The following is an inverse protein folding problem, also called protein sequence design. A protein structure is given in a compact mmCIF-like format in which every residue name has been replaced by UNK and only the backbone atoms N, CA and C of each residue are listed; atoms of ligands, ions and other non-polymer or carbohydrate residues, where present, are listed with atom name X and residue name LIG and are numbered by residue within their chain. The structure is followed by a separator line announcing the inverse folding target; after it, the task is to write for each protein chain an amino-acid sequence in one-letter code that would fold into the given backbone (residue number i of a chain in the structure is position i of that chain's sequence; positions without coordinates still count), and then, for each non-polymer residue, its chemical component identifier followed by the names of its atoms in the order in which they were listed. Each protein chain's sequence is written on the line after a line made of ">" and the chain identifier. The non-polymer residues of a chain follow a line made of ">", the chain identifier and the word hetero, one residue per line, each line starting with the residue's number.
data_IF_677184475325
#
_entry.id   IF_677184475325
#
_cell.length_a   1.000
_cell.length_b   1.000
_cell.length_c   1.000
_cell.angle_alpha   90.00
_cell.angle_beta   90.00
_cell.angle_gamma   90.00
#
_symmetry.space_group_name_H-M   'P 1'
#
loop_
_entity.id
_entity.type
_entity.pdbx_description
1 polymer ?
#
# COMPACT_ATOMS: atom_id res chain seq x y z
N UNK A 1 -1.73 9.05 -41.01
CA UNK A 1 -3.39 9.16 -40.01
C UNK A 1 -3.40 7.99 -39.17
N UNK A 2 -3.89 6.88 -39.66
CA UNK A 2 -3.82 5.53 -39.01
C UNK A 2 -3.20 5.40 -37.66
N UNK A 3 -1.83 5.96 -37.70
CA UNK A 3 -0.90 5.35 -36.64
C UNK A 3 -0.99 6.02 -35.08
N UNK A 4 -1.62 7.45 -35.10
CA UNK A 4 -1.87 8.96 -34.80
C UNK A 4 -3.16 8.34 -34.04
N UNK A 5 -4.22 7.65 -34.57
CA UNK A 5 -5.72 7.94 -33.88
C UNK A 5 -5.83 6.19 -33.45
N UNK A 6 -4.05 5.86 -33.60
CA UNK A 6 -4.26 3.83 -32.31
C UNK A 6 -3.54 4.38 -31.49
N UNK A 7 -2.37 5.90 -31.09
CA UNK A 7 -1.76 6.15 -29.86
C UNK A 7 -2.93 6.82 -29.08
N UNK A 8 -3.98 7.98 -30.08
CA UNK A 8 -5.18 8.10 -29.41
C UNK A 8 -5.88 7.24 -28.41
N UNK A 9 -5.87 6.34 -29.44
CA UNK A 9 -7.15 4.85 -28.14
C UNK A 9 -6.18 4.43 -27.38
N UNK A 10 -5.27 3.73 -27.71
CA UNK A 10 -4.08 3.57 -26.83
C UNK A 10 -4.39 4.31 -24.99
N UNK A 11 -3.92 5.72 -25.46
CA UNK A 11 -4.04 6.40 -24.27
C UNK A 11 -5.37 6.29 -23.16
N UNK A 12 -6.17 6.77 -24.40
CA UNK A 12 -7.87 6.79 -23.51
C UNK A 12 -8.26 5.89 -22.91
N UNK A 13 -7.71 4.37 -23.11
CA UNK A 13 -7.97 3.15 -22.83
C UNK A 13 -7.25 3.35 -21.45
N UNK A 14 -6.28 3.39 -21.73
CA UNK A 14 -4.78 3.61 -19.97
C UNK A 14 -5.57 4.32 -19.43
N UNK A 15 -6.20 5.65 -19.25
CA UNK A 15 -6.40 6.64 -18.30
C UNK A 15 -7.55 6.17 -18.02
N UNK A 16 -8.59 5.58 -18.76
CA UNK A 16 -10.23 4.83 -17.95
C UNK A 16 -9.61 3.87 -17.38
N UNK A 17 -8.66 3.16 -17.16
CA UNK A 17 -8.51 1.93 -16.10
C UNK A 17 -8.04 2.22 -15.03
N UNK A 18 -7.43 3.22 -14.91
CA UNK A 18 -6.44 4.21 -13.69
C UNK A 18 -7.94 4.67 -13.04
N UNK A 19 -8.73 5.54 -13.79
CA UNK A 19 -10.12 6.26 -13.02
C UNK A 19 -10.89 4.54 -12.15
N UNK A 20 -11.18 3.48 -12.73
CA UNK A 20 -12.09 2.76 -12.05
C UNK A 20 -11.64 2.20 -10.92
N UNK A 21 -10.13 2.17 -11.03
CA UNK A 21 -9.96 1.36 -9.38
C UNK A 21 -9.64 2.93 -8.49
N UNK A 22 -9.44 3.98 -8.82
CA UNK A 22 -9.65 4.74 -7.63
C UNK A 22 -10.91 5.11 -6.99
N UNK A 23 -12.06 5.38 -8.32
CA UNK A 23 -13.62 5.40 -8.00
C UNK A 23 -13.75 4.02 -7.21
N UNK A 24 -13.38 2.86 -7.21
CA UNK A 24 -13.61 1.58 -6.39
C UNK A 24 -13.00 1.92 -5.24
N UNK A 25 -11.99 2.43 -5.17
CA UNK A 25 -11.19 2.61 -3.70
C UNK A 25 -12.09 3.39 -2.76
N UNK A 26 -12.66 4.51 -3.54
CA UNK A 26 -13.57 5.54 -2.62
C UNK A 26 -14.61 5.08 -2.55
N UNK A 27 -15.22 3.52 -3.30
CA UNK A 27 -16.55 2.90 -2.49
C UNK A 27 -16.51 2.68 -1.65
N UNK A 28 -15.40 2.00 -1.70
CA UNK A 28 -15.21 1.26 -0.46
C UNK A 28 -14.49 1.43 0.90
N UNK A 29 -13.52 1.80 0.38
CA UNK A 29 -12.96 2.92 1.28
C UNK A 29 -13.12 3.83 1.75
N UNK A 30 -13.12 4.53 3.31
CA UNK A 30 -13.89 5.49 3.98
C UNK A 30 -12.37 6.25 4.24
N UNK A 31 -12.23 7.51 4.27
CA UNK A 31 -11.15 8.69 4.75
C UNK A 31 -11.01 8.14 6.44
N UNK A 32 -12.23 8.28 7.17
CA UNK A 32 -12.36 7.64 8.71
C UNK A 32 -11.47 6.32 9.01
N UNK A 33 -12.27 5.24 8.09
CA UNK A 33 -10.66 4.04 7.99
C UNK A 33 -9.35 4.49 8.57
N UNK A 34 -9.12 4.57 6.84
CA UNK A 34 -7.61 4.89 6.94
C UNK A 34 -6.65 5.71 7.74
N UNK A 35 -7.81 7.15 8.80
CA UNK A 35 -7.04 7.90 9.43
C UNK A 35 -7.00 6.88 10.86
N UNK A 36 -8.03 6.54 11.24
CA UNK A 36 -8.34 5.06 12.92
C UNK A 36 -6.92 4.51 12.25
N UNK A 37 -6.77 3.60 11.14
CA UNK A 37 -5.34 2.38 11.04
C UNK A 37 -3.96 3.83 11.36
N UNK A 38 -4.06 4.68 10.75
CA UNK A 38 -3.23 5.77 11.13
C UNK A 38 -2.62 5.91 11.78
N UNK A 39 -3.46 6.11 13.14
CA UNK A 39 -3.60 6.28 14.25
C UNK A 39 -3.30 5.26 14.99
N UNK A 40 -3.51 3.94 15.03
CA UNK A 40 -3.66 2.82 15.43
C UNK A 40 -1.95 2.30 15.28
N UNK A 41 -1.33 2.58 13.82
CA UNK A 41 -0.36 2.72 13.55
C UNK A 41 0.93 2.92 14.22
N UNK A 42 0.13 4.25 14.32
CA UNK A 42 1.22 5.29 15.46
C UNK A 42 1.38 4.77 16.94
N UNK A 43 0.35 4.87 17.33
CA UNK A 43 0.21 3.83 18.72
C UNK A 43 1.11 2.63 19.22
N UNK A 44 0.86 2.11 17.88
CA UNK A 44 1.49 0.73 18.05
C UNK A 44 3.29 1.36 17.82
N UNK A 45 3.33 2.11 16.53
CA UNK A 45 5.16 3.03 16.54
C UNK A 45 6.09 3.09 17.31
N UNK A 46 4.91 3.98 18.82
CA UNK A 46 5.47 4.60 20.14
C UNK A 46 5.35 3.66 21.09
N UNK A 47 4.89 2.34 20.64
CA UNK A 47 4.78 1.30 21.79
C UNK A 47 6.58 0.66 21.63
N UNK A 48 7.24 0.56 20.09
CA UNK A 48 7.64 -0.46 19.77
C UNK A 48 9.23 0.77 20.38
N UNK A 49 10.58 -0.01 20.72
CA UNK A 49 11.93 -0.08 21.41
C UNK A 49 12.08 1.27 20.41
N UNK A 50 13.21 2.13 20.47
CA UNK A 50 13.27 2.67 19.89
C UNK A 50 14.76 2.22 18.49
N UNK A 51 14.65 2.50 17.85
CA UNK A 51 15.53 2.05 16.61
C UNK A 51 16.81 3.39 16.37
N UNK A 52 17.81 2.71 17.24
CA UNK A 52 19.40 3.65 17.41
C UNK A 52 20.00 3.47 16.04
N UNK A 53 19.66 2.78 15.70
CA UNK A 53 20.70 2.34 14.17
C UNK A 53 20.43 3.45 13.22
N UNK A 54 21.83 3.44 12.30
CA UNK A 54 22.01 4.46 11.11
C UNK A 54 20.88 4.51 10.16
N UNK A 55 20.20 5.37 10.40
CA UNK A 55 18.61 5.75 9.44
C UNK A 55 19.03 5.01 7.95
N UNK A 56 18.40 3.67 8.22
CA UNK A 56 18.34 3.05 6.29
C UNK A 56 16.22 2.58 6.56
N UNK A 57 15.69 3.41 5.23
CA UNK A 57 14.72 3.15 4.93
C UNK A 57 14.04 1.84 4.26
N UNK A 58 13.21 0.87 5.22
CA UNK A 58 12.50 0.17 4.33
C UNK A 58 12.27 0.37 3.13
N UNK A 59 11.18 1.56 3.35
CA UNK A 59 10.51 1.81 2.01
C UNK A 59 10.77 2.87 1.06
N UNK A 60 12.23 3.19 1.04
CA UNK A 60 13.12 4.17 0.54
C UNK A 60 12.86 4.43 -0.90
N UNK A 61 12.82 3.32 -1.46
CA UNK A 61 13.10 3.14 -3.13
C UNK A 61 11.51 3.54 -3.50
N UNK A 62 10.76 3.42 -3.07
CA UNK A 62 9.05 2.82 -3.34
C UNK A 62 8.37 4.06 -2.65
N UNK A 63 8.91 5.15 -1.93
CA UNK A 63 8.67 6.15 -1.99
C UNK A 63 8.58 7.15 -3.21
N UNK A 64 9.67 6.99 -3.77
CA UNK A 64 9.81 7.37 -5.57
C UNK A 64 8.45 7.55 -5.82
N UNK A 65 7.88 6.20 -5.95
CA UNK A 65 7.07 5.54 -7.12
C UNK A 65 5.81 5.86 -6.41
N UNK A 66 5.85 6.39 -5.06
CA UNK A 66 4.48 6.78 -4.22
C UNK A 66 2.72 7.49 -5.10
N UNK A 67 3.54 8.04 -5.80
CA UNK A 67 2.27 8.51 -6.41
C UNK A 67 1.83 8.05 -7.93
N UNK A 68 2.69 7.00 -8.56
CA UNK A 68 2.58 6.28 -9.43
C UNK A 68 1.96 4.62 -9.21
N UNK A 69 1.67 4.49 -8.08
CA UNK A 69 1.07 3.27 -7.48
C UNK A 69 -0.51 2.92 -7.87
N UNK A 70 -0.67 1.89 -8.36
CA UNK A 70 -2.08 1.49 -8.16
C UNK A 70 -2.36 0.69 -7.37
N UNK A 71 -3.66 0.01 -7.76
CA UNK A 71 -4.54 -0.86 -6.44
C UNK A 71 -3.77 -2.19 -6.77
N UNK A 72 -3.23 -2.92 -7.93
CA UNK A 72 -2.18 -4.17 -7.72
C UNK A 72 -0.94 -3.74 -6.72
N UNK A 73 -0.04 -2.70 -7.19
CA UNK A 73 0.70 -2.14 -6.19
C UNK A 73 0.64 -2.33 -4.49
N UNK A 74 -0.50 -1.52 -4.67
CA UNK A 74 -1.20 -1.83 -2.92
C UNK A 74 -1.28 -2.88 -2.42
N UNK A 75 -1.98 -4.05 -3.22
CA UNK A 75 -2.00 -4.83 -2.49
C UNK A 75 -1.19 -6.30 -2.12
N UNK A 76 -0.21 -6.04 -3.60
CA UNK A 76 1.34 -6.73 -3.19
C UNK A 76 1.77 -6.00 -1.91
N UNK A 77 1.51 -4.54 -1.98
CA UNK A 77 2.46 -4.21 -0.56
C UNK A 77 2.21 -4.68 0.63
N UNK A 78 0.67 -4.74 0.77
CA UNK A 78 -0.22 -5.45 1.73
C UNK A 78 0.34 -6.80 2.42
N UNK A 79 0.26 -7.65 0.77
CA UNK A 79 -0.08 -9.43 1.17
C UNK A 79 1.94 -9.18 2.03
N UNK A 80 2.75 -8.74 1.39
CA UNK A 80 4.38 -8.54 1.70
C UNK A 80 4.90 -8.43 3.43
N UNK A 81 3.67 -7.47 3.89
CA UNK A 81 3.68 -6.64 5.23
C UNK A 81 2.53 -7.71 6.02
N UNK A 82 1.74 -8.44 5.34
CA UNK A 82 0.83 -9.51 6.12
C UNK A 82 2.07 -10.69 6.17
N UNK A 83 2.84 -11.28 5.39
CA UNK A 83 3.75 -12.46 5.31
C UNK A 83 4.28 -12.38 6.04
N UNK A 84 5.38 -11.51 6.07
CA UNK A 84 6.73 -11.54 6.37
C UNK A 84 7.14 -10.21 7.80
N UNK A 85 5.71 -9.71 8.02
CA UNK A 85 5.92 -8.74 9.16
C UNK A 85 5.49 -9.10 9.98
N UNK A 86 3.84 -8.82 10.01
CA UNK A 86 2.52 -8.89 10.28
C UNK A 86 2.63 -10.77 11.57
N UNK A 87 2.71 -11.97 10.52
CA UNK A 87 2.59 -12.85 10.89
C UNK A 87 4.02 -13.10 11.77
N UNK A 88 4.93 -12.52 11.20
CA UNK A 88 6.28 -13.33 11.77
C UNK A 88 6.45 -12.60 12.79
N UNK A 89 6.51 -11.04 13.40
CA UNK A 89 6.46 -10.28 15.06
C UNK A 89 5.82 -11.24 15.79
N UNK A 90 4.48 -11.94 15.19
CA UNK A 90 3.14 -12.06 16.19
C UNK A 90 2.64 -13.45 16.35
N UNK A 91 3.43 -14.38 15.42
CA UNK A 91 3.39 -15.83 15.49
C UNK A 91 3.83 -15.91 16.74
N UNK A 92 4.95 -15.62 17.16
CA UNK A 92 5.49 -16.76 18.83
C UNK A 92 5.25 -15.35 20.23
N UNK A 93 4.69 -14.45 19.89
CA UNK A 93 4.52 -13.40 21.48
C UNK A 93 3.09 -12.61 21.94
N UNK A 94 3.19 -12.76 22.92
CA UNK A 94 2.32 -11.90 23.64
C UNK A 94 1.74 -11.09 23.66
N UNK A 95 2.14 -10.25 22.89
CA UNK A 95 1.70 -8.75 22.44
C UNK A 95 0.32 -8.92 20.90
N UNK A 96 -0.58 -9.37 21.25
CA UNK A 96 -1.22 -9.22 19.78
C UNK A 96 -1.71 -8.22 19.37
N UNK A 97 -1.59 -7.48 17.69
CA UNK A 97 -1.61 -6.70 17.24
C UNK A 97 -3.24 -6.12 17.42
N UNK A 98 -3.89 -5.06 18.13
CA UNK A 98 -4.96 -5.03 17.88
C UNK A 98 -5.63 -5.05 17.53
N UNK A 99 -6.97 -5.77 17.96
CA UNK A 99 -7.82 -6.81 17.54
C UNK A 99 -8.26 -5.60 16.50
N UNK A 100 -8.84 -4.67 16.33
CA UNK A 100 -9.27 -3.00 15.76
C UNK A 100 -7.74 -3.06 14.57
N UNK A 101 -7.18 -3.24 14.16
CA UNK A 101 -5.89 -2.89 13.46
C UNK A 101 -5.89 -4.50 12.54
N UNK A 102 -5.98 -5.63 13.16
CA UNK A 102 -6.38 -6.68 12.50
C UNK A 102 -7.20 -6.90 11.99
N UNK A 103 -8.46 -6.27 12.02
CA UNK A 103 -9.77 -6.75 11.69
C UNK A 103 -10.01 -4.86 10.17
N UNK A 104 -9.32 -4.20 10.63
CA UNK A 104 -9.04 -3.29 9.53
C UNK A 104 -8.27 -3.92 8.35
N UNK A 105 -7.22 -4.24 8.45
CA UNK A 105 -6.17 -4.34 7.49
C UNK A 105 -6.55 -5.65 6.75
N UNK A 106 -7.11 -6.56 7.60
CA UNK A 106 -8.36 -7.89 6.85
C UNK A 106 -9.00 -6.97 5.95
N UNK A 107 -10.05 -6.18 6.44
CA UNK A 107 -10.66 -5.67 5.30
C UNK A 107 -10.27 -4.55 4.48
N UNK A 108 -9.34 -4.18 4.34
CA UNK A 108 -8.48 -3.22 3.99
C UNK A 108 -7.58 -4.30 2.05
N UNK A 109 -7.41 -5.20 2.88
CA UNK A 109 -6.65 -6.42 1.65
C UNK A 109 -7.97 -7.04 1.15
N UNK A 110 -9.24 -7.08 1.53
CA UNK A 110 -10.15 -7.61 0.85
C UNK A 110 -10.66 -6.64 -0.34
N UNK A 111 -10.90 -5.60 0.13
CA UNK A 111 -11.39 -4.16 -0.64
C UNK A 111 -10.34 -3.73 -1.79
N UNK A 112 -8.63 -3.91 -1.72
CA UNK A 112 -7.81 -3.97 -2.37
C UNK A 112 -7.96 -5.33 -3.66
N UNK A 113 -8.46 -6.27 -3.30
CA UNK A 113 -8.30 -7.16 -4.18
C UNK A 113 -9.85 -7.30 -4.92
N UNK A 114 -11.15 -6.63 -4.22
CA UNK A 114 -12.52 -6.23 -5.06
C UNK A 114 -11.95 -5.07 -6.59
N UNK A 115 -11.21 -4.21 -5.86
CA UNK A 115 -10.88 -3.07 -6.82
C UNK A 115 -9.65 -3.21 -7.79
N UNK A 116 -8.56 -4.13 -7.53
CA UNK A 116 -7.85 -4.49 -8.47
C UNK A 116 -8.32 -5.18 -9.70
N UNK A 117 -9.97 -5.97 -9.83
CA UNK A 117 -10.02 -6.04 -10.37
C UNK A 117 -10.94 -5.47 -11.42
N UNK A 118 -11.12 -3.98 -11.09
CA UNK A 118 -12.10 -3.40 -11.64
C UNK A 118 -10.92 -3.07 -12.92
N UNK A 119 -9.81 -2.60 -12.99
CA UNK A 119 -8.34 -1.74 -13.77
C UNK A 119 -7.17 -2.30 -14.03
N UNK A 120 -6.05 -1.83 -13.95
CA UNK A 120 -5.09 -2.93 -14.12
C UNK A 120 -4.50 -3.52 -13.02
N UNK A 121 -4.25 -5.17 -13.34
CA UNK A 121 -4.60 -5.82 -12.58
C UNK A 121 -3.01 -6.31 -12.72
N UNK A 122 -1.98 -5.83 -13.52
CA UNK A 122 -0.62 -5.56 -13.28
C UNK A 122 -0.01 -4.51 -12.34
N UNK A 123 1.27 -5.09 -11.47
CA UNK A 123 2.15 -3.56 -10.88
C UNK A 123 2.41 -3.01 -11.91
N UNK A 124 2.69 -1.67 -11.65
CA UNK A 124 3.31 -0.66 -11.99
C UNK A 124 4.53 -0.52 -12.74
N UNK A 125 4.93 0.06 -13.78
CA UNK A 125 6.35 -0.57 -14.28
C UNK A 125 7.36 0.42 -13.38
N UNK A 126 7.11 1.32 -12.37
CA UNK A 126 7.89 2.23 -11.17
C UNK A 126 8.33 0.61 -10.02
N UNK A 127 6.64 0.50 -9.59
CA UNK A 127 6.65 -0.80 -8.79
C UNK A 127 7.28 -2.01 -8.57
N UNK A 128 7.17 -2.38 -10.13
CA UNK A 128 7.78 -3.92 -10.35
C UNK A 128 9.02 -4.26 -9.85
N UNK A 129 10.19 -3.61 -10.26
CA UNK A 129 11.94 -3.82 -9.76
C UNK A 129 11.89 -3.39 -8.14
N UNK A 130 10.69 -2.47 -7.81
CA UNK A 130 11.05 -2.01 -6.17
C UNK A 130 10.51 -2.93 -5.21
N UNK A 131 9.13 -3.57 -5.95
CA UNK A 131 8.52 -4.45 -4.72
C UNK A 131 9.08 -5.75 -4.96
N UNK A 132 9.84 -6.21 -5.55
CA UNK A 132 10.72 -7.53 -5.51
C UNK A 132 11.81 -6.54 -4.74
N UNK A 133 12.72 -6.18 -4.44
CA UNK A 133 13.67 -5.76 -3.81
C UNK A 133 13.09 -5.11 -2.60
N UNK A 134 12.20 -4.97 -2.33
CA UNK A 134 11.66 -4.78 -0.74
C UNK A 134 11.32 -5.78 -0.18
N UNK A 135 10.10 -6.59 -0.91
CA UNK A 135 9.93 -8.12 -0.65
C UNK A 135 11.00 -8.90 -0.29
N UNK A 136 12.18 -9.12 -0.75
CA UNK A 136 13.79 -9.91 -0.62
C UNK A 136 14.03 -8.98 0.86
N UNK A 137 14.21 -7.74 0.57
CA UNK A 137 14.56 -6.81 2.00
C UNK A 137 14.18 -7.62 3.21
N UNK A 138 12.68 -7.35 3.03
CA UNK A 138 12.00 -7.68 4.33
C UNK A 138 11.91 -9.09 4.67
N UNK A 139 12.22 -9.97 3.70
CA UNK A 139 12.13 -11.61 3.87
C UNK A 139 13.71 -12.01 4.60
N UNK A 140 14.48 -11.25 4.58
CA UNK A 140 15.47 -11.45 5.29
C UNK A 140 16.01 -10.05 6.82
N UNK A 141 14.55 -9.82 7.34
CA UNK A 141 14.88 -9.23 8.39
C UNK A 141 14.71 -9.66 9.59
N UNK A 142 16.06 -9.48 10.37
CA UNK A 142 15.74 -10.17 11.94
C UNK A 142 14.57 -9.43 12.69
N UNK A 143 14.61 -9.75 14.14
CA UNK A 143 13.35 -8.81 14.56
C UNK A 143 13.09 -7.63 14.85
N UNK A 144 14.49 -6.66 15.06
CA UNK A 144 14.44 -5.96 15.11
C UNK A 144 14.42 -5.25 13.83
N UNK A 145 14.54 -5.57 12.71
CA UNK A 145 14.52 -4.76 11.41
C UNK A 145 12.60 -5.17 10.94
N UNK A 146 12.04 -6.40 11.88
CA UNK A 146 10.37 -6.61 11.63
C UNK A 146 9.94 -5.29 12.35
N UNK A 147 10.53 -4.59 13.48
CA UNK A 147 10.20 -3.53 14.05
C UNK A 147 10.02 -2.28 12.96
N UNK A 148 11.06 -2.24 12.80
CA UNK A 148 10.92 -0.90 11.39
C UNK A 148 10.40 -1.57 10.57
N UNK A 149 9.97 -2.59 10.07
CA UNK A 149 9.11 -2.12 8.77
C UNK A 149 7.93 -1.95 8.99
N UNK A 150 7.04 -2.74 10.51
CA UNK A 150 5.88 -2.27 11.02
C UNK A 150 6.40 -0.77 11.30
N UNK A 151 7.15 0.15 11.91
CA UNK A 151 6.71 1.63 12.33
C UNK A 151 6.80 2.10 10.85
N UNK A 152 7.14 2.09 9.78
CA UNK A 152 7.30 2.22 8.21
C UNK A 152 5.79 2.36 7.89
N UNK A 153 5.12 1.35 8.45
CA UNK A 153 3.93 1.34 7.72
C UNK A 153 2.79 2.00 7.20
N UNK A 154 2.94 3.03 8.49
CA UNK A 154 1.96 3.85 8.46
C UNK A 154 2.06 4.98 7.09
N UNK A 155 3.27 4.98 6.45
CA UNK A 155 3.47 5.43 4.70
C UNK A 155 2.99 4.79 3.86
N UNK A 156 2.29 3.54 4.17
CA UNK A 156 1.54 2.66 2.97
C UNK A 156 0.20 2.96 3.55
N UNK A 157 -0.33 3.48 4.00
CA UNK A 157 -1.82 4.11 4.80
C UNK A 157 -2.00 5.36 4.16
N UNK A 158 -0.73 6.24 4.29
CA UNK A 158 -0.50 7.83 3.58
C UNK A 158 -0.59 7.51 2.07
N UNK A 159 0.21 6.58 1.50
CA UNK A 159 -0.15 6.58 0.10
C UNK A 159 -1.37 6.23 -0.06
N UNK A 160 -1.97 5.11 -0.06
CA UNK A 160 -3.38 5.13 0.13
C UNK A 160 -4.53 6.02 -0.03
N UNK A 161 -4.46 6.90 1.36
CA UNK A 161 -4.90 8.11 1.00
C UNK A 161 -4.97 9.00 -0.04
N UNK A 162 -3.60 8.88 0.20
CA UNK A 162 -3.09 10.11 -1.29
C UNK A 162 -3.76 9.79 -2.63
N UNK A 163 -4.01 8.09 -2.66
CA UNK A 163 -4.54 7.62 -4.41
C UNK A 163 -6.16 7.66 -3.81
N UNK A 164 -6.76 7.13 -2.75
CA UNK A 164 -8.18 8.03 -3.27
C UNK A 164 -8.59 9.42 -3.16
N UNK A 165 -7.55 10.21 -2.49
CA UNK A 165 -7.94 11.97 -3.26
C UNK A 165 -7.72 12.12 -4.34
N UNK A 166 -7.03 10.89 -5.57
CA UNK A 166 -6.67 12.00 -6.53
C UNK A 166 -8.31 11.94 -7.39
N UNK A 167 -8.71 10.65 -7.00
CA UNK A 167 -10.16 10.58 -7.88
C UNK A 167 -11.25 11.06 -7.35
N UNK A 168 -11.01 12.13 -6.17
CA UNK A 168 -12.19 13.08 -5.80
C UNK A 168 -12.10 14.24 -6.62
N UNK A 169 -10.72 14.99 -7.14
CA UNK A 169 -10.20 15.75 -7.51
C UNK A 169 -10.86 15.83 -9.41
N UNK A 170 -10.64 14.35 -9.99
CA UNK A 170 -11.12 14.26 -11.28
C UNK A 170 -12.96 14.69 -11.52
N UNK A 171 -13.47 14.52 -10.37
CA UNK A 171 -15.08 14.74 -10.39
C UNK A 171 -15.75 16.21 -10.19
N UNK A 172 -14.22 16.87 -10.16
CA UNK A 172 -15.01 18.54 -10.18
C UNK A 172 -14.76 19.16 -11.79
N UNK A 173 -14.12 18.22 -12.44
CA UNK A 173 -14.09 19.23 -13.90
C UNK A 173 -15.24 18.16 -15.06
#
# INVERSE_FOLDING_TARGET
>A
MRIVALLALCTVLCSSQGHKQEECLNQHITPPMIKDMMETSELIQKSLPRDNAPFHRILGKLKKCSKKLNVADFKRILEIYDEHVFQKLWKNNSHQLPKMFTDSFVRLKDMMEICETKGKQTPSLCARENLKTIEDTIKMLQPKGLLKAQSEFRHVLVWISIAMDKSRTHEIH
#
